data_IF_269163932713
#
_entry.id   IF_269163932713
#
_cell.length_a   1.000
_cell.length_b   1.000
_cell.length_c   1.000
_cell.angle_alpha   90.00
_cell.angle_beta   90.00
_cell.angle_gamma   90.00
#
_symmetry.space_group_name_H-M   'P 1'
#
loop_
_entity.id
_entity.type
_entity.pdbx_description
1 polymer ?
#
# COMPACT_ATOMS: atom_id res chain seq x y z
N UNK A 1 5.55 19.14 -17.58
CA UNK A 1 4.39 19.60 -17.03
C UNK A 1 3.70 19.23 -16.65
N UNK A 2 3.15 18.36 -16.91
CA UNK A 2 2.04 16.67 -16.77
C UNK A 2 2.20 16.33 -15.61
N UNK A 3 3.31 16.14 -15.38
CA UNK A 3 3.78 15.42 -13.53
C UNK A 3 3.14 15.86 -12.55
N UNK A 4 3.17 16.84 -12.59
CA UNK A 4 2.82 18.03 -11.34
C UNK A 4 1.31 18.06 -11.05
N UNK A 5 0.52 18.64 -12.29
CA UNK A 5 -0.63 18.43 -12.50
C UNK A 5 -1.26 16.85 -12.36
N UNK A 6 -0.41 15.84 -12.99
CA UNK A 6 -0.94 14.64 -12.20
C UNK A 6 -0.78 14.20 -11.05
N UNK A 7 -0.13 14.71 -10.55
CA UNK A 7 0.40 13.73 -9.02
C UNK A 7 -0.84 15.15 -8.05
N UNK A 8 -1.22 15.93 -8.64
CA UNK A 8 -2.23 16.75 -7.99
C UNK A 8 -3.27 16.15 -7.91
N UNK A 9 -3.59 15.86 -9.26
CA UNK A 9 -4.85 15.19 -9.54
C UNK A 9 -5.27 13.40 -9.22
N UNK A 10 -4.04 13.09 -9.26
CA UNK A 10 -4.31 12.28 -8.13
C UNK A 10 -4.65 12.15 -6.90
N UNK A 11 -4.69 13.26 -6.04
CA UNK A 11 -4.96 13.54 -5.20
C UNK A 11 -6.36 14.06 -4.55
N UNK A 12 -6.90 14.51 -5.66
CA UNK A 12 -7.32 15.61 -5.29
C UNK A 12 -8.75 15.64 -6.48
N UNK A 13 -8.38 14.74 -7.23
CA UNK A 13 -9.58 14.76 -8.04
C UNK A 13 -10.43 12.85 -7.93
N UNK A 14 -11.64 13.03 -8.32
CA UNK A 14 -12.67 11.49 -8.27
C UNK A 14 -12.05 11.10 -9.27
N UNK A 15 -12.23 9.39 -8.65
CA UNK A 15 -11.90 8.66 -9.43
C UNK A 15 -12.68 7.73 -9.46
N UNK A 16 -12.78 7.10 -10.40
CA UNK A 16 -13.54 6.20 -10.88
C UNK A 16 -12.95 4.84 -10.88
N UNK A 17 -13.59 3.71 -10.24
CA UNK A 17 -13.29 2.67 -9.78
C UNK A 17 -13.99 1.31 -10.30
N UNK A 18 -13.85 0.33 -10.85
CA UNK A 18 -14.38 -1.23 -11.34
C UNK A 18 -14.57 -1.83 -10.10
N UNK A 19 -16.01 -2.21 -9.28
CA UNK A 19 -16.00 -3.08 -8.31
C UNK A 19 -16.37 -4.02 -8.96
N UNK A 20 -16.18 -5.65 -8.43
CA UNK A 20 -16.31 -6.61 -9.13
C UNK A 20 -17.46 -7.16 -7.59
N UNK A 21 -18.42 -7.07 -7.58
CA UNK A 21 -19.31 -7.39 -6.89
C UNK A 21 -19.66 -9.26 -6.59
N UNK A 22 -20.11 -10.06 -5.35
CA UNK A 22 -19.65 -11.38 -5.18
C UNK A 22 -21.03 -11.78 -6.27
N UNK A 23 -21.81 -11.25 -6.98
CA UNK A 23 -22.34 -12.06 -8.03
C UNK A 23 -21.85 -12.34 -9.23
N UNK A 24 -20.71 -11.38 -9.03
CA UNK A 24 -19.92 -11.45 -10.71
C UNK A 24 -20.22 -10.03 -11.69
N UNK A 25 -20.93 -9.28 -11.27
CA UNK A 25 -20.78 -8.46 -11.69
C UNK A 25 -19.98 -7.58 -11.64
N UNK A 26 -19.73 -6.59 -12.66
CA UNK A 26 -19.06 -5.31 -12.23
C UNK A 26 -19.57 -4.01 -12.58
N UNK A 27 -19.27 -3.51 -11.87
CA UNK A 27 -19.73 -1.79 -11.35
C UNK A 27 -18.91 -0.66 -11.51
N UNK A 28 -18.64 0.30 -12.35
CA UNK A 28 -18.05 1.27 -12.02
C UNK A 28 -18.54 2.47 -11.13
N UNK A 29 -18.01 2.62 -9.98
CA UNK A 29 -18.03 3.58 -9.29
C UNK A 29 -17.18 4.52 -8.82
N UNK A 30 -18.30 5.94 -8.87
CA UNK A 30 -16.81 7.11 -8.57
C UNK A 30 -16.45 7.04 -7.29
N UNK A 31 -15.48 7.27 -6.70
CA UNK A 31 -14.85 7.23 -5.78
C UNK A 31 -14.73 8.79 -5.46
N UNK A 32 -15.07 9.50 -4.09
CA UNK A 32 -14.19 11.01 -3.32
C UNK A 32 -12.68 10.79 -3.62
N UNK A 33 -12.24 12.22 -3.81
CA UNK A 33 -10.62 12.06 -3.96
C UNK A 33 -9.97 11.99 -2.58
N UNK A 34 -8.70 11.16 -2.72
CA UNK A 34 -7.96 10.58 -2.24
C UNK A 34 -8.22 11.26 -0.57
N UNK A 35 -7.73 12.41 -0.76
CA UNK A 35 -8.00 13.29 0.60
C UNK A 35 -8.97 13.01 0.99
N UNK A 36 -10.25 13.21 0.50
CA UNK A 36 -11.37 13.33 1.06
C UNK A 36 -11.67 11.61 1.76
N UNK A 37 -11.25 10.89 1.19
CA UNK A 37 -11.43 9.30 1.44
C UNK A 37 -10.73 9.17 2.73
N UNK A 38 -9.38 9.42 2.76
CA UNK A 38 -8.61 9.32 4.07
C UNK A 38 -8.51 10.63 5.65
N UNK A 39 -9.68 11.78 4.97
CA UNK A 39 -10.58 11.95 6.15
C UNK A 39 -11.84 11.74 6.60
N UNK A 40 -12.42 10.57 5.65
CA UNK A 40 -13.83 9.88 6.22
C UNK A 40 -13.23 8.71 6.84
N UNK A 41 -11.88 8.23 6.80
CA UNK A 41 -11.32 6.94 7.02
C UNK A 41 -11.00 7.45 8.74
N UNK A 42 -11.00 8.87 9.38
CA UNK A 42 -10.64 9.10 10.60
C UNK A 42 -11.58 8.80 11.84
N UNK A 43 -13.26 9.05 11.36
CA UNK A 43 -14.53 8.75 11.97
C UNK A 43 -14.79 7.40 11.80
N UNK A 44 -13.27 6.58 11.29
CA UNK A 44 -13.97 4.73 11.84
C UNK A 44 -14.61 4.04 10.32
N UNK A 45 -14.39 4.44 8.86
CA UNK A 45 -15.00 3.50 8.20
C UNK A 45 -15.64 2.21 8.79
N UNK A 46 -16.69 1.58 8.53
CA UNK A 46 -17.12 0.50 9.15
C UNK A 46 -16.10 -0.51 7.65
N UNK A 47 -15.27 -1.38 8.09
CA UNK A 47 -14.70 -1.78 6.92
C UNK A 47 -15.41 -3.17 6.00
N UNK A 48 -15.40 -3.23 5.15
CA UNK A 48 -15.44 -4.49 4.12
C UNK A 48 -14.30 -4.81 3.88
N UNK A 49 -14.14 -6.06 4.60
CA UNK A 49 -13.28 -7.04 4.41
C UNK A 49 -11.89 -7.70 5.86
N UNK A 50 -12.40 -9.01 6.48
CA UNK A 50 -11.94 -9.56 7.30
C UNK A 50 -10.61 -9.77 7.28
N UNK A 51 -9.97 -9.42 8.53
CA UNK A 51 -8.51 -10.50 8.91
C UNK A 51 -9.35 -10.41 10.65
N UNK A 52 -8.79 -11.46 11.28
CA UNK A 52 -9.49 -12.20 12.51
C UNK A 52 -9.05 -10.79 14.21
N UNK A 53 -9.12 -9.53 13.90
CA UNK A 53 -8.34 -9.17 15.37
C UNK A 53 -9.58 -9.21 16.24
N UNK A 54 -9.47 -8.91 17.30
CA UNK A 54 -10.50 -9.39 18.32
C UNK A 54 -11.51 -7.74 18.34
N UNK A 55 -12.71 -8.04 18.38
CA UNK A 55 -14.02 -7.06 18.20
C UNK A 55 -14.07 -6.25 19.72
N UNK A 56 -12.89 -6.17 20.73
CA UNK A 56 -13.38 -5.40 21.60
C UNK A 56 -12.05 -4.22 21.98
N UNK A 57 -11.11 -3.45 21.02
CA UNK A 57 -11.03 -2.51 20.57
C UNK A 57 -10.67 -1.34 19.72
N UNK A 58 -12.10 -1.85 18.81
CA UNK A 58 -12.06 -0.94 17.81
C UNK A 58 -12.00 0.82 18.62
N UNK A 59 -11.29 1.32 18.56
CA UNK A 59 -10.90 2.99 18.42
C UNK A 59 -11.72 3.56 17.64
N UNK A 60 -12.88 4.46 17.94
CA UNK A 60 -13.73 5.23 17.24
C UNK A 60 -13.18 6.39 15.80
N UNK A 61 -11.38 6.47 16.40
CA UNK A 61 -10.98 7.22 15.67
C UNK A 61 -9.49 6.13 15.10
N UNK A 62 -9.56 6.01 13.89
CA UNK A 62 -8.13 5.83 13.31
C UNK A 62 -7.17 6.92 13.28
N UNK A 63 -6.46 6.55 14.84
CA UNK A 63 -5.13 8.17 14.87
C UNK A 63 -3.91 7.78 14.20
N UNK A 64 -4.32 6.77 13.13
CA UNK A 64 -2.83 6.82 12.36
C UNK A 64 -3.67 7.75 11.08
N UNK A 65 -4.92 7.60 10.29
CA UNK A 65 -5.15 8.46 9.66
C UNK A 65 -5.50 9.98 9.43
N UNK A 66 -6.12 10.23 11.01
CA UNK A 66 -6.10 11.54 11.34
C UNK A 66 -4.59 12.05 11.31
N UNK A 67 -3.32 11.71 12.11
CA UNK A 67 -2.46 11.82 12.31
C UNK A 67 -1.74 12.41 10.60
N UNK A 68 -1.78 11.24 9.67
CA UNK A 68 -1.81 11.57 8.13
C UNK A 68 -2.32 12.31 7.87
N UNK A 69 -3.53 12.60 7.74
CA UNK A 69 -4.21 13.87 7.43
C UNK A 69 -3.80 15.01 7.92
N UNK A 70 -3.45 15.53 9.44
CA UNK A 70 -3.07 16.49 10.02
C UNK A 70 -1.34 16.96 9.30
N UNK A 71 -0.52 15.87 9.51
CA UNK A 71 0.33 15.87 8.67
C UNK A 71 0.51 16.71 7.05
N UNK A 72 0.16 16.23 6.42
CA UNK A 72 -0.76 17.03 4.85
C UNK A 72 -0.93 17.81 4.60
N UNK A 73 -1.94 18.49 5.60
CA UNK A 73 -2.91 19.25 5.60
C UNK A 73 -1.74 20.56 6.37
N UNK A 74 -1.18 19.93 7.07
CA UNK A 74 -0.09 21.06 7.61
C UNK A 74 1.12 21.88 6.27
N UNK A 75 1.55 20.34 5.89
CA UNK A 75 2.33 20.99 4.80
C UNK A 75 1.87 21.37 3.70
N UNK A 76 0.76 21.41 3.25
CA UNK A 76 -0.02 21.88 2.16
C UNK A 76 -0.64 23.59 2.64
N UNK A 77 -0.91 23.75 4.02
CA UNK A 77 -0.98 25.24 4.22
C UNK A 77 0.40 25.95 4.02
N UNK A 78 1.90 25.15 4.65
CA UNK A 78 2.90 25.52 4.19
C UNK A 78 3.34 26.12 2.91
N UNK A 79 2.93 25.31 2.18
CA UNK A 79 3.04 25.57 0.25
C UNK A 79 2.00 26.83 -0.35
N UNK A 80 0.90 26.91 0.40
CA UNK A 80 -0.08 27.68 0.33
C UNK A 80 0.56 29.37 0.64
N UNK A 81 1.35 29.44 1.64
CA UNK A 81 1.76 30.05 2.47
C UNK A 81 2.73 31.08 1.92
N UNK A 82 3.97 29.93 1.62
CA UNK A 82 4.76 30.17 0.26
C UNK A 82 4.33 30.77 -1.25
N UNK A 83 3.51 30.31 -1.46
CA UNK A 83 2.80 30.69 -2.63
C UNK A 83 2.03 32.18 -2.34
N UNK A 84 1.68 32.58 -1.30
CA UNK A 84 1.06 33.62 -1.08
C UNK A 84 -0.45 33.88 -1.56
N UNK A 85 -0.74 32.30 -1.12
CA UNK A 85 -2.50 31.81 -1.13
C UNK A 85 -2.99 31.48 0.66
N UNK A 86 -4.14 32.30 0.82
CA UNK A 86 -4.78 32.25 2.12
C UNK A 86 -5.24 30.21 2.56
N UNK A 87 -4.64 29.44 2.81
CA UNK A 87 -4.81 28.30 2.81
C UNK A 87 -6.29 28.45 3.64
N UNK A 88 -7.16 27.46 3.48
CA UNK A 88 -8.20 26.86 4.24
C UNK A 88 -7.96 25.86 5.06
N UNK A 89 -9.20 24.73 5.58
CA UNK A 89 -9.01 24.16 6.48
C UNK A 89 -9.32 22.46 5.56
N UNK A 90 -9.56 22.72 4.64
CA UNK A 90 -9.67 21.81 3.62
C UNK A 90 -8.18 21.45 2.33
N UNK A 91 -7.62 20.31 2.37
CA UNK A 91 -6.33 20.08 2.06
C UNK A 91 -6.52 20.04 0.23
N UNK A 92 -7.99 19.71 0.42
CA UNK A 92 -7.43 19.16 -1.12
C UNK A 92 -7.91 20.88 -1.72
N UNK A 93 -9.12 21.55 -1.48
CA UNK A 93 -8.88 22.78 -2.17
C UNK A 93 -7.44 23.50 -1.99
N UNK A 94 -6.73 23.55 -0.82
CA UNK A 94 -5.64 24.01 -0.58
C UNK A 94 -4.46 23.90 -2.03
N UNK A 95 -4.57 22.57 -1.81
CA UNK A 95 -3.46 21.78 -2.72
C UNK A 95 -3.87 22.29 -4.63
N UNK A 96 -5.43 22.29 -4.51
CA UNK A 96 -5.58 23.16 -6.02
C UNK A 96 -5.19 24.57 -6.09
N UNK A 97 -5.48 25.08 -5.26
CA UNK A 97 -5.23 26.89 -5.25
C UNK A 97 -3.75 27.11 -5.07
N UNK A 98 -3.15 26.05 -4.52
CA UNK A 98 -1.78 25.86 -4.49
C UNK A 98 -1.06 25.98 -5.55
N UNK A 99 -1.36 25.18 -6.55
CA UNK A 99 -0.81 24.56 -7.43
C UNK A 99 -1.49 25.59 -8.52
N UNK A 100 -2.56 26.24 -8.63
CA UNK A 100 -2.53 27.79 -9.66
C UNK A 100 -1.72 28.30 -9.57
N UNK A 101 -1.45 29.36 -8.11
CA UNK A 101 -0.74 30.57 -7.88
C UNK A 101 0.77 29.64 -8.03
N UNK A 102 1.58 28.44 -7.61
CA UNK A 102 2.47 27.71 -8.14
C UNK A 102 3.08 28.08 -9.83
N UNK A 103 2.20 27.51 -10.50
CA UNK A 103 2.11 27.94 -11.70
C UNK A 103 2.28 29.22 -12.65
N UNK A 104 1.82 30.19 -11.75
CA UNK A 104 1.79 31.59 -12.38
C UNK A 104 2.99 32.26 -11.63
N UNK A 105 3.58 31.45 -10.63
CA UNK A 105 5.30 31.80 -10.10
C UNK A 105 6.17 31.33 -10.93
N UNK A 106 6.12 30.62 -12.04
CA UNK A 106 7.27 29.80 -12.22
C UNK A 106 7.97 30.59 -13.42
N UNK A 107 9.19 30.93 -12.74
CA UNK A 107 10.73 31.56 -13.67
C UNK A 107 11.40 30.47 -13.88
N UNK A 108 11.27 29.13 -12.69
CA UNK A 108 12.26 28.13 -13.37
C UNK A 108 11.90 26.37 -13.18
N UNK A 109 12.39 25.33 -13.19
CA UNK A 109 11.52 23.92 -13.21
C UNK A 109 12.17 23.12 -11.83
N UNK A 110 13.19 23.38 -11.49
CA UNK A 110 13.70 22.42 -10.39
C UNK A 110 12.74 22.57 -8.58
N UNK A 111 11.76 23.67 -9.00
CA UNK A 111 11.37 23.00 -7.20
C UNK A 111 10.11 21.95 -7.60
N UNK A 112 9.75 22.01 -8.83
CA UNK A 112 8.66 20.93 -9.24
C UNK A 112 8.17 19.36 -8.94
N UNK A 113 9.97 19.02 -8.76
CA UNK A 113 10.59 17.81 -8.93
C UNK A 113 10.55 17.28 -7.11
N UNK A 114 10.68 17.88 -6.17
CA UNK A 114 10.56 17.70 -4.69
C UNK A 114 8.75 18.10 -4.73
N UNK A 115 7.78 18.73 -4.91
CA UNK A 115 6.74 18.78 -4.80
C UNK A 115 6.05 17.28 -5.59
N UNK A 116 5.93 17.16 -7.06
CA UNK A 116 5.63 15.93 -7.06
C UNK A 116 6.63 14.51 -6.76
N UNK A 117 7.09 14.24 -5.68
CA UNK A 117 8.03 13.57 -5.15
C UNK A 117 7.07 13.13 -3.71
N UNK A 118 6.67 14.41 -3.03
CA UNK A 118 5.79 14.30 -1.99
C UNK A 118 4.63 13.46 -2.19
N UNK A 119 3.78 14.55 -3.05
CA UNK A 119 2.67 14.30 -3.51
C UNK A 119 2.63 12.46 -4.04
N UNK A 120 3.22 11.98 -4.71
CA UNK A 120 3.39 10.45 -4.82
C UNK A 120 3.53 9.53 -3.60
N UNK A 121 4.60 10.17 -3.05
CA UNK A 121 4.78 9.78 -1.64
C UNK A 121 3.10 9.64 -1.03
N UNK A 122 2.56 10.85 -0.62
CA UNK A 122 1.38 11.01 0.19
C UNK A 122 0.88 9.83 -0.55
N UNK A 123 0.22 9.88 -1.79
CA UNK A 123 -0.83 9.02 -2.17
C UNK A 123 -0.47 7.11 -2.34
N UNK A 124 0.43 7.26 -2.24
CA UNK A 124 1.50 5.42 -1.64
C UNK A 124 1.07 5.42 0.08
N UNK A 125 1.23 6.39 0.50
CA UNK A 125 1.02 6.17 2.26
C UNK A 125 -0.48 6.38 2.17
N UNK A 126 -1.33 6.86 1.50
CA UNK A 126 -2.60 6.83 1.55
C UNK A 126 -3.11 5.57 1.27
N UNK A 127 -3.06 4.95 -0.34
CA UNK A 127 -3.92 3.75 -0.60
C UNK A 127 -3.38 3.05 0.12
N UNK A 128 -2.14 2.55 1.00
CA UNK A 128 -1.50 1.90 1.88
C UNK A 128 -2.41 1.72 2.97
N UNK A 129 -2.87 2.75 3.71
CA UNK A 129 -3.95 2.59 4.78
C UNK A 129 -5.49 2.76 4.04
N UNK A 130 -6.08 2.82 3.34
CA UNK A 130 -7.27 2.57 2.81
C UNK A 130 -7.38 1.21 2.55
N UNK A 131 -6.52 0.44 1.24
CA UNK A 131 -6.40 -0.86 0.68
C UNK A 131 -5.32 -1.55 1.14
N UNK A 132 -4.57 -1.97 2.68
CA UNK A 132 -4.08 -2.59 2.75
C UNK A 132 -3.38 -3.84 1.97
N UNK A 133 -2.49 -4.35 1.70
CA UNK A 133 -2.04 -5.27 0.71
C UNK A 133 -2.65 -6.75 1.44
N UNK A 134 -3.30 -7.41 0.74
CA UNK A 134 -4.00 -8.41 1.39
C UNK A 134 -2.48 -9.62 1.62
N UNK A 135 -2.31 -10.24 3.05
CA UNK A 135 -1.82 -11.34 3.62
C UNK A 135 -1.89 -12.60 3.46
N UNK A 136 -1.23 -13.84 2.76
CA UNK A 136 -1.68 -14.94 2.46
C UNK A 136 -0.29 -15.97 3.23
N UNK A 137 -0.46 -16.46 4.05
CA UNK A 137 0.95 -17.60 4.27
C UNK A 137 0.96 -18.55 3.72
N UNK A 138 1.87 -18.76 3.00
CA UNK A 138 2.17 -20.12 1.76
C UNK A 138 2.95 -21.28 3.04
N UNK A 139 2.41 -22.44 2.89
CA UNK A 139 2.60 -23.81 3.15
C UNK A 139 4.50 -23.97 3.08
N UNK A 140 5.27 -23.46 2.32
CA UNK A 140 6.28 -23.68 1.94
C UNK A 140 7.41 -23.23 3.11
N UNK A 141 8.34 -24.05 3.35
CA UNK A 141 9.78 -23.51 3.62
C UNK A 141 10.20 -21.96 2.95
N UNK A 142 10.92 -21.35 3.74
CA UNK A 142 11.71 -20.15 3.27
C UNK A 142 12.94 -20.83 2.13
N UNK A 143 12.91 -20.20 0.94
CA UNK A 143 14.20 -20.61 0.20
C UNK A 143 15.42 -20.22 0.33
N UNK A 144 15.35 -18.93 0.99
CA UNK A 144 16.81 -18.35 1.46
C UNK A 144 17.22 -19.33 2.84
N UNK A 145 16.64 -19.21 4.11
CA UNK A 145 16.83 -19.68 5.41
C UNK A 145 16.52 -21.11 5.76
N UNK A 146 15.40 -21.55 4.95
CA UNK A 146 14.76 -22.87 5.17
C UNK A 146 14.05 -23.23 6.74
N UNK A 147 13.40 -22.16 7.24
CA UNK A 147 12.99 -21.65 8.30
C UNK A 147 11.35 -22.43 7.80
N UNK A 148 10.92 -23.23 8.65
CA UNK A 148 9.38 -23.19 8.85
C UNK A 148 8.97 -22.96 9.42
N UNK A 149 8.94 -22.46 10.64
CA UNK A 149 8.87 -21.72 11.61
C UNK A 149 9.26 -20.64 11.74
N UNK A 150 8.60 -19.03 12.32
CA UNK A 150 9.12 -18.35 13.37
C UNK A 150 8.58 -17.54 14.27
N UNK A 151 9.43 -17.16 15.71
CA UNK A 151 8.96 -16.53 15.95
C UNK A 151 8.56 -15.34 16.06
N UNK A 152 7.09 -14.92 16.66
CA UNK A 152 6.34 -13.78 16.80
C UNK A 152 7.45 -12.83 17.99
N UNK A 153 7.75 -11.71 17.81
CA UNK A 153 8.74 -11.36 19.43
C UNK A 153 7.10 -10.18 19.99
N UNK A 154 6.14 -10.27 18.72
CA UNK A 154 4.60 -9.46 19.52
C UNK A 154 4.05 -9.94 20.19
N UNK A 155 3.95 -11.09 20.04
CA UNK A 155 3.08 -12.66 21.02
C UNK A 155 3.81 -13.39 21.33
N UNK A 156 5.34 -13.73 21.60
CA UNK A 156 6.16 -14.51 22.32
C UNK A 156 5.65 -15.69 21.40
N UNK A 157 5.52 -16.59 20.78
CA UNK A 157 4.75 -17.32 20.33
C UNK A 157 5.66 -18.15 18.92
N UNK A 158 5.99 -19.04 19.06
CA UNK A 158 6.68 -19.58 17.35
C UNK A 158 5.45 -19.95 16.86
N UNK A 159 5.35 -19.20 15.36
CA UNK A 159 4.27 -19.82 14.36
C UNK A 159 4.89 -20.77 13.15
N UNK A 160 3.88 -21.59 12.65
CA UNK A 160 4.43 -22.22 11.74
C UNK A 160 4.17 -21.33 10.28
N UNK A 161 5.12 -21.86 9.19
CA UNK A 161 4.59 -20.65 7.73
C UNK A 161 5.46 -19.33 8.15
N UNK A 162 6.72 -19.35 7.82
CA UNK A 162 7.61 -17.91 8.32
C UNK A 162 7.45 -17.45 6.46
N UNK A 163 7.01 -17.67 5.68
CA UNK A 163 7.07 -17.60 4.21
C UNK A 163 5.44 -17.08 4.02
N UNK A 164 5.35 -15.33 3.36
CA UNK A 164 4.34 -14.61 3.42
C UNK A 164 3.74 -14.25 2.28
N UNK A 165 3.24 -14.37 1.15
CA UNK A 165 2.32 -13.30 0.11
C UNK A 165 1.76 -12.30 0.24
N UNK A 166 2.06 -11.45 -0.20
CA UNK A 166 1.80 -9.70 0.61
C UNK A 166 1.19 -9.60 -1.16
N UNK A 167 -0.22 -9.26 -1.55
CA UNK A 167 -0.61 -8.81 -2.92
C UNK A 167 -2.01 -7.70 -2.25
N UNK A 168 -2.52 -7.10 -3.64
CA UNK A 168 -3.39 -6.24 -3.46
C UNK A 168 -4.46 -6.86 -5.07
N UNK A 169 -5.65 -6.27 -4.71
CA UNK A 169 -6.41 -7.33 -5.47
C UNK A 169 -6.45 -6.77 -7.04
N UNK A 170 -6.48 -5.26 -7.03
CA UNK A 170 -6.64 -4.58 -8.19
C UNK A 170 -5.61 -4.22 -8.39
N UNK A 171 -4.23 -5.01 -7.74
CA UNK A 171 -2.88 -4.68 -8.01
C UNK A 171 -2.18 -5.30 -9.28
N UNK A 172 -1.21 -4.78 -10.06
CA UNK A 172 -0.60 -6.01 -11.11
C UNK A 172 0.06 -7.23 -10.33
N UNK A 173 1.01 -7.51 -11.37
CA UNK A 173 1.77 -8.98 -10.89
C UNK A 173 3.23 -7.80 -10.31
N UNK A 174 3.32 -6.95 -10.32
CA UNK A 174 4.53 -6.04 -9.92
C UNK A 174 4.22 -5.60 -8.47
N UNK A 175 2.85 -5.57 -8.20
CA UNK A 175 2.24 -5.59 -6.82
C UNK A 175 2.13 -6.69 -5.89
N UNK A 176 2.38 -7.61 -6.07
CA UNK A 176 2.71 -9.29 -5.65
C UNK A 176 4.09 -9.05 -5.23
N UNK A 177 4.45 -9.02 -4.18
CA UNK A 177 5.80 -9.11 -3.03
C UNK A 177 5.53 -10.35 -2.36
N UNK A 178 6.74 -11.22 -1.68
CA UNK A 178 6.43 -12.00 -1.00
C UNK A 178 8.03 -11.97 -0.18
N UNK A 179 7.60 -12.12 1.22
CA UNK A 179 8.41 -12.28 2.30
C UNK A 179 9.28 -13.18 3.14
N UNK A 180 10.10 -13.57 3.97
CA UNK A 180 10.09 -14.59 5.08
C UNK A 180 10.29 -13.92 6.56
N UNK A 181 9.22 -13.92 7.49
CA UNK A 181 9.21 -13.55 8.67
C UNK A 181 10.87 -13.80 9.83
N UNK A 182 11.16 -15.36 9.30
CA UNK A 182 12.50 -15.67 9.66
C UNK A 182 13.43 -14.76 9.33
N UNK A 183 13.81 -14.56 8.49
CA UNK A 183 15.38 -13.99 8.01
C UNK A 183 15.14 -12.99 7.07
N UNK A 184 14.14 -11.92 6.78
CA UNK A 184 13.72 -11.13 6.02
C UNK A 184 13.95 -10.57 4.57
N UNK A 185 14.45 -12.03 4.19
CA UNK A 185 14.49 -12.09 2.67
C UNK A 185 13.25 -11.65 1.73
N UNK A 186 13.29 -11.01 0.95
CA UNK A 186 12.11 -10.53 0.12
C UNK A 186 12.05 -10.93 -1.49
N UNK A 187 11.24 -11.01 -2.06
CA UNK A 187 11.15 -11.26 -3.46
C UNK A 187 9.78 -10.54 -4.24
N UNK A 188 9.89 -10.45 -5.31
CA UNK A 188 8.72 -10.61 -6.62
C UNK A 188 8.34 -11.95 -6.77
N UNK A 189 6.84 -11.95 -7.01
CA UNK A 189 6.36 -13.12 -7.00
C UNK A 189 6.77 -14.17 -8.06
N UNK A 190 7.15 -13.76 -9.34
CA UNK A 190 7.99 -14.28 -9.83
C UNK A 190 8.62 -15.39 -9.52
N UNK A 191 9.99 -14.63 -9.33
CA UNK A 191 11.76 -15.08 -8.23
C UNK A 191 11.26 -15.63 -7.41
N UNK A 192 9.80 -15.80 -6.64
CA UNK A 192 9.36 -16.48 -5.32
C UNK A 192 9.52 -17.71 -6.10
N UNK A 193 8.20 -18.05 -7.55
CA UNK A 193 7.85 -19.12 -7.79
C UNK A 193 9.08 -20.20 -8.28
N UNK A 194 9.82 -18.87 -8.88
CA UNK A 194 11.26 -20.31 -9.68
C UNK A 194 12.00 -20.78 -8.54
N UNK A 195 12.34 -19.50 -7.52
CA UNK A 195 13.13 -20.85 -6.17
C UNK A 195 12.44 -21.89 -5.98
N UNK A 196 10.97 -21.68 -5.84
CA UNK A 196 10.09 -22.94 -5.22
C UNK A 196 10.18 -24.20 -6.20
N UNK A 197 9.82 -23.66 -7.50
CA UNK A 197 9.93 -24.21 -8.87
C UNK A 197 10.83 -25.20 -8.18
N UNK A 198 12.18 -24.44 -8.51
CA UNK A 198 13.70 -24.85 -8.70
C UNK A 198 13.80 -26.14 -7.27
N UNK A 199 13.40 -25.91 -6.23
CA UNK A 199 13.56 -26.76 -5.16
C UNK A 199 12.98 -27.92 -5.42
N UNK A 200 11.35 -27.88 -5.68
CA UNK A 200 10.77 -28.92 -6.18
C UNK A 200 11.22 -30.11 -6.76
N UNK A 201 11.81 -29.54 -8.25
CA UNK A 201 12.94 -30.61 -9.07
C UNK A 201 13.57 -31.15 -8.13
N UNK A 202 14.85 -29.96 -7.29
CA UNK A 202 15.90 -30.99 -6.74
C UNK A 202 15.39 -31.80 -5.19
N UNK A 203 14.02 -31.86 -5.08
CA UNK A 203 13.84 -32.81 -4.04
C UNK A 203 13.33 -33.91 -4.39
N UNK A 204 12.45 -33.63 -5.81
CA UNK A 204 12.18 -35.06 -6.76
C UNK A 204 13.57 -35.73 -7.16
N UNK A 205 14.43 -35.14 -7.62
CA UNK A 205 15.92 -35.59 -8.05
C UNK A 205 16.37 -36.89 -7.15
N UNK A 206 16.30 -35.76 -5.89
CA UNK A 206 16.69 -36.63 -4.61
C UNK A 206 16.34 -37.78 -3.95
N UNK A 207 14.69 -37.69 -4.24
CA UNK A 207 13.72 -38.62 -3.91
C UNK A 207 14.07 -39.74 -4.92
N UNK A 208 13.93 -39.89 -6.21
CA UNK A 208 14.14 -40.45 -7.44
C UNK A 208 15.40 -41.38 -7.22
N UNK A 209 16.58 -40.60 -6.94
CA UNK A 209 18.20 -41.02 -6.55
C UNK A 209 18.01 -42.28 -5.49
N UNK A 210 17.36 -41.90 -4.42
CA UNK A 210 16.94 -42.85 -2.77
C UNK A 210 15.94 -43.87 -3.46
N UNK A 211 15.36 -43.83 -4.48
CA UNK A 211 14.12 -45.31 -5.10
C UNK A 211 15.26 -46.08 -5.89
N UNK A 212 16.20 -45.62 -6.48
CA UNK A 212 16.73 -46.36 -7.27
C UNK A 212 17.97 -47.16 -6.78
N UNK A 213 17.69 -48.61 -6.20
CA UNK A 213 18.79 -49.18 -5.47
C UNK A 213 20.45 -49.38 -6.87
N UNK A 214 21.10 -49.16 -6.85
CA UNK A 214 22.24 -49.67 -7.48
C UNK A 214 22.30 -51.75 -7.31
#
# INVERSE_FOLDING_TARGET
MTDLLAAVDALTAPVQVTVTRDDGTTETVEQPPLLTQLHNAIGGGVGTGSSGSAKHERSVIDADALYRFTLIATQVSDWCRIANVVPTRNPTVDLRAWYTAYQAMRTSDAPATFAVRQLREWRAQILDKLEPARMQDLPYPCPACKATSWWNPSTGSEYQRPLVLSYRVDGGERDIGAHCRACDATWNARELAWELEARATLLADQVQRLMTPS
#
